data_IF_197585525210
#
_entry.id   IF_197585525210
#
_cell.length_a   1.000
_cell.length_b   1.000
_cell.length_c   1.000
_cell.angle_alpha   90.00
_cell.angle_beta   90.00
_cell.angle_gamma   90.00
#
_symmetry.space_group_name_H-M   'P 1'
#
loop_
_entity.id
_entity.type
_entity.pdbx_description
1 polymer ?
#
# COMPACT_ATOMS: atom_id res chain seq x y z
N UNK A 1 12.76 -1.60 -22.12
CA UNK A 1 11.89 -1.78 -21.12
C UNK A 1 12.44 -1.71 -19.48
N UNK A 2 13.07 -1.09 -18.91
CA UNK A 2 13.87 -0.70 -17.64
C UNK A 2 13.15 -1.14 -16.11
N UNK A 3 11.79 -1.46 -15.99
CA UNK A 3 10.97 -1.48 -14.63
C UNK A 3 11.08 -3.26 -14.97
N UNK A 4 10.98 -3.89 -13.46
CA UNK A 4 10.47 -4.76 -13.23
C UNK A 4 8.89 -4.91 -13.70
N UNK A 5 8.38 -6.37 -13.84
CA UNK A 5 7.04 -6.36 -14.49
C UNK A 5 6.01 -7.11 -13.24
N UNK A 6 5.09 -6.71 -13.41
CA UNK A 6 3.96 -7.33 -12.49
C UNK A 6 3.94 -8.63 -12.88
N UNK A 7 3.30 -9.90 -11.94
CA UNK A 7 2.98 -11.02 -12.63
C UNK A 7 3.92 -11.88 -12.63
N UNK A 8 5.45 -11.56 -13.29
CA UNK A 8 6.65 -12.69 -13.28
C UNK A 8 6.87 -13.18 -11.76
N UNK A 9 7.06 -14.61 -11.93
CA UNK A 9 7.04 -15.06 -10.71
C UNK A 9 8.23 -15.15 -10.06
N UNK A 10 9.88 -14.19 -10.31
CA UNK A 10 10.95 -13.82 -9.47
C UNK A 10 10.50 -12.28 -9.03
N UNK A 11 9.64 -11.85 -9.41
CA UNK A 11 8.96 -10.25 -9.32
C UNK A 11 9.27 -9.75 -8.06
N UNK A 12 8.18 -10.94 -7.34
CA UNK A 12 7.48 -10.55 -5.34
C UNK A 12 9.08 -10.21 -4.86
N UNK A 13 10.13 -11.29 -5.27
CA UNK A 13 11.39 -11.57 -4.55
C UNK A 13 12.23 -10.53 -4.64
N UNK A 14 12.42 -10.23 -5.76
CA UNK A 14 13.28 -9.13 -6.33
C UNK A 14 12.80 -7.72 -5.32
N UNK A 15 11.16 -7.62 -5.32
CA UNK A 15 10.58 -6.23 -4.77
C UNK A 15 11.15 -6.25 -3.67
N UNK A 16 10.30 -7.59 -3.05
CA UNK A 16 10.81 -7.44 -1.11
C UNK A 16 12.26 -7.73 -0.73
N UNK A 17 13.02 -8.12 -1.66
CA UNK A 17 14.77 -7.93 -1.15
C UNK A 17 15.49 -6.41 -1.72
N UNK A 18 15.14 -5.90 -2.49
CA UNK A 18 15.00 -4.28 -2.86
C UNK A 18 14.89 -3.40 -1.72
N UNK A 19 12.92 -3.63 -1.40
CA UNK A 19 12.63 -2.89 -0.49
C UNK A 19 13.35 -3.53 1.17
N UNK A 20 13.99 -3.98 1.36
CA UNK A 20 14.48 -4.80 2.82
C UNK A 20 15.94 -3.54 2.70
N UNK A 21 16.42 -4.09 1.84
CA UNK A 21 17.70 -3.08 1.72
C UNK A 21 17.71 -1.48 2.03
N UNK A 22 16.48 -0.95 0.97
CA UNK A 22 15.76 0.27 1.08
C UNK A 22 15.54 0.74 2.90
N UNK A 23 14.73 -0.06 3.65
CA UNK A 23 14.29 0.38 4.68
C UNK A 23 15.11 0.24 5.96
N UNK A 24 15.99 -0.79 5.71
CA UNK A 24 16.83 -0.72 6.47
C UNK A 24 18.09 0.45 6.54
N UNK A 25 18.19 1.50 5.76
CA UNK A 25 18.31 2.71 5.71
C UNK A 25 17.63 4.14 7.14
N UNK A 26 16.43 3.36 7.39
CA UNK A 26 15.76 4.15 8.26
C UNK A 26 15.15 2.94 9.44
N UNK A 27 15.90 2.23 9.64
CA UNK A 27 15.43 1.16 10.95
C UNK A 27 15.76 1.55 12.09
N UNK A 28 16.77 2.89 12.58
CA UNK A 28 17.51 3.64 13.40
C UNK A 28 15.66 5.01 13.85
N UNK A 29 15.77 5.32 12.35
CA UNK A 29 14.83 6.76 13.01
C UNK A 29 13.20 6.51 13.18
N UNK A 30 12.75 5.83 12.10
CA UNK A 30 11.48 4.83 11.77
C UNK A 30 11.63 3.71 12.29
N UNK A 31 11.57 3.10 13.47
CA UNK A 31 11.90 1.79 13.49
C UNK A 31 10.43 0.71 13.59
N UNK A 32 9.16 1.55 13.86
CA UNK A 32 8.05 0.86 14.05
C UNK A 32 7.20 0.89 12.57
N UNK A 33 7.76 2.25 11.64
CA UNK A 33 7.49 2.25 10.52
C UNK A 33 7.80 1.15 9.53
N UNK A 34 9.37 0.72 9.85
CA UNK A 34 10.19 -0.47 9.24
C UNK A 34 9.54 -1.72 9.45
N UNK A 35 9.30 -2.00 10.59
CA UNK A 35 8.44 -3.15 11.35
C UNK A 35 7.50 -2.98 10.45
N UNK A 36 6.35 -2.65 10.54
CA UNK A 36 4.92 -2.41 9.78
C UNK A 36 4.86 -2.66 8.53
N UNK A 37 6.01 -2.02 8.00
CA UNK A 37 6.06 -2.40 5.88
C UNK A 37 6.90 -3.62 5.97
N UNK A 38 8.14 -4.02 6.56
CA UNK A 38 8.60 -5.35 6.32
C UNK A 38 7.32 -6.57 6.87
N UNK A 39 6.63 -6.37 8.07
CA UNK A 39 5.62 -7.98 8.55
C UNK A 39 4.45 -7.47 7.78
N UNK A 40 4.17 -5.90 7.02
CA UNK A 40 2.72 -5.69 6.37
C UNK A 40 2.76 -5.90 4.75
N UNK A 41 4.05 -6.01 3.82
CA UNK A 41 3.99 -6.20 2.98
C UNK A 41 3.87 -7.48 2.34
N UNK A 42 2.85 -8.17 1.68
CA UNK A 42 2.51 -9.02 0.48
C UNK A 42 2.45 -8.91 -0.80
N UNK A 43 3.72 -9.60 -1.40
CA UNK A 43 3.82 -9.38 -2.83
C UNK A 43 4.08 -7.38 -3.31
N UNK A 44 2.79 -7.12 -4.08
CA UNK A 44 3.01 -5.41 -4.22
C UNK A 44 1.66 -4.79 -3.34
N UNK A 45 1.02 -5.29 -2.23
CA UNK A 45 0.58 -4.40 -1.50
C UNK A 45 0.84 -4.63 -0.42
N UNK A 46 0.55 -3.70 0.59
CA UNK A 46 1.19 -3.27 1.80
C UNK A 46 0.01 -2.87 2.50
N UNK A 47 0.09 -3.71 3.97
CA UNK A 47 -1.55 -3.26 4.50
C UNK A 47 -0.22 -2.77 5.96
N UNK A 48 -0.82 -2.11 6.55
CA UNK A 48 -0.81 -1.26 8.27
C UNK A 48 -1.84 -1.21 8.53
N UNK A 49 -1.38 -1.84 9.93
CA UNK A 49 -2.45 -1.83 11.17
C UNK A 49 -1.66 -1.49 12.31
N UNK A 50 -2.72 -0.83 13.42
CA UNK A 50 -2.22 -0.05 14.83
C UNK A 50 -3.49 -0.06 15.85
N UNK A 51 -3.38 -0.08 16.72
CA UNK A 51 -4.29 -0.03 18.17
C UNK A 51 -4.82 1.44 17.85
N UNK A 52 -4.35 2.64 17.07
CA UNK A 52 -5.06 4.04 17.11
C UNK A 52 -4.99 4.21 15.65
N UNK A 53 -6.25 4.86 15.69
CA UNK A 53 -6.23 6.02 14.12
C UNK A 53 -4.97 7.12 14.27
N UNK A 54 -4.79 7.47 15.10
CA UNK A 54 -3.63 8.36 15.27
C UNK A 54 -2.31 7.95 14.99
N UNK A 55 -1.84 6.63 15.16
CA UNK A 55 -0.62 5.73 15.41
C UNK A 55 -0.50 5.74 13.76
N UNK A 56 -1.27 5.29 13.13
CA UNK A 56 -2.35 4.78 11.88
C UNK A 56 -1.94 5.73 11.02
N UNK A 57 -2.30 6.88 11.54
CA UNK A 57 -1.75 8.11 10.58
C UNK A 57 -0.35 8.59 10.28
N UNK A 58 0.07 8.59 11.68
CA UNK A 58 2.00 8.20 11.52
C UNK A 58 2.27 7.43 10.90
N UNK A 59 2.25 6.05 10.97
CA UNK A 59 2.88 5.48 10.37
C UNK A 59 2.77 5.58 8.69
N UNK A 60 1.05 5.82 8.64
CA UNK A 60 1.03 6.23 7.00
C UNK A 60 2.13 6.95 6.09
N UNK A 61 1.69 8.58 7.25
CA UNK A 61 2.87 9.40 6.96
C UNK A 61 4.42 9.44 6.46
N UNK A 62 4.72 8.49 7.27
CA UNK A 62 6.21 7.95 7.55
C UNK A 62 6.43 6.99 6.16
N UNK A 63 5.38 5.94 5.97
CA UNK A 63 5.54 4.94 5.45
C UNK A 63 5.78 5.83 3.82
N UNK A 64 4.83 7.28 3.56
CA UNK A 64 5.10 7.49 2.17
C UNK A 64 6.35 8.72 2.18
N UNK A 65 6.72 8.58 3.53
CA UNK A 65 8.02 9.42 3.25
C UNK A 65 9.30 8.51 2.99
N UNK A 66 9.22 7.42 3.36
CA UNK A 66 10.57 6.17 2.99
C UNK A 66 10.00 5.83 2.14
N UNK A 67 9.07 5.34 1.42
CA UNK A 67 9.05 5.01 0.23
C UNK A 67 8.72 5.73 -0.91
N UNK A 68 8.85 7.09 -0.68
CA UNK A 68 8.81 7.79 -1.39
C UNK A 68 10.45 8.07 -2.56
N UNK A 69 11.46 7.03 -2.19
CA UNK A 69 12.51 6.92 -2.95
C UNK A 69 12.90 6.39 -3.97
N UNK A 70 11.18 5.80 -4.71
CA UNK A 70 11.39 4.86 -5.50
C UNK A 70 9.92 3.69 -5.56
N UNK A 71 8.98 3.44 -4.67
CA UNK A 71 8.45 2.44 -4.25
C UNK A 71 6.99 3.41 -3.95
N UNK A 72 6.33 4.08 -5.22
CA UNK A 72 5.47 5.32 -5.00
C UNK A 72 4.10 4.55 -4.89
N UNK A 73 2.90 4.76 -3.57
CA UNK A 73 2.20 4.28 -3.48
C UNK A 73 0.89 5.02 -3.93
N UNK A 74 0.22 4.10 -4.89
CA UNK A 74 -0.92 4.75 -5.67
C UNK A 74 -2.30 4.48 -5.24
N UNK A 75 -2.51 3.83 -4.07
CA UNK A 75 -3.81 3.94 -3.52
C UNK A 75 -4.12 2.87 -2.46
N UNK A 76 -4.58 3.94 -1.22
CA UNK A 76 -4.89 4.01 -0.45
C UNK A 76 -6.17 3.53 0.36
N UNK A 77 -6.42 2.55 0.98
CA UNK A 77 -8.04 2.55 1.65
C UNK A 77 -7.47 1.93 2.92
N UNK A 78 -9.14 2.66 3.70
CA UNK A 78 -8.79 2.06 5.82
C UNK A 78 -10.52 1.59 5.76
N UNK A 79 -10.35 1.38 7.07
CA UNK A 79 -11.55 1.50 8.07
C UNK A 79 -11.84 2.61 8.53
N UNK A 80 -11.04 3.21 8.64
CA UNK A 80 -11.36 4.46 9.22
C UNK A 80 -11.42 5.97 8.17
N UNK A 81 -12.37 6.61 8.08
CA UNK A 81 -12.41 7.33 6.75
C UNK A 81 -11.72 8.59 6.83
N UNK A 82 -10.78 8.58 8.24
CA UNK A 82 -10.52 9.72 8.34
C UNK A 82 -8.64 9.42 8.04
N UNK A 83 -8.53 8.74 7.26
CA UNK A 83 -7.34 7.96 6.78
C UNK A 83 -7.47 8.04 5.59
N UNK A 84 -8.60 7.82 4.74
CA UNK A 84 -9.06 8.12 3.20
C UNK A 84 -8.26 8.86 2.57
N UNK A 85 -8.53 10.54 3.18
CA UNK A 85 -8.71 11.58 2.90
C UNK A 85 -7.63 12.34 2.14
N UNK A 86 -6.74 11.92 2.08
CA UNK A 86 -5.48 12.63 0.96
C UNK A 86 -4.80 12.27 0.06
N UNK A 87 -5.52 11.74 -0.82
CA UNK A 87 -5.01 10.78 -2.37
C UNK A 87 -6.00 11.28 -2.94
N UNK A 88 -5.21 12.59 -3.89
CA UNK A 88 -5.96 12.82 -5.31
C UNK A 88 -6.07 11.41 -6.20
N UNK A 89 -7.47 10.99 -6.62
CA UNK A 89 -7.50 10.17 -7.46
C UNK A 89 -6.68 10.39 -8.72
N UNK A 90 -5.49 9.93 -8.81
CA UNK A 90 -4.89 10.14 -10.51
C UNK A 90 -5.72 9.47 -11.36
N UNK A 91 -6.38 10.22 -12.06
CA UNK A 91 -7.69 10.15 -12.93
C UNK A 91 -7.20 8.53 -14.03
N UNK A 92 -6.86 7.98 -13.87
CA UNK A 92 -6.57 6.86 -14.43
C UNK A 92 -6.69 5.81 -14.64
N UNK A 93 -8.28 5.64 -14.09
CA UNK A 93 -9.37 4.53 -13.94
C UNK A 93 -10.60 4.62 -14.63
N UNK A 94 -10.55 5.30 -15.42
CA UNK A 94 -11.81 5.62 -15.81
C UNK A 94 -12.24 4.45 -17.26
N UNK A 95 -11.48 4.29 -18.05
CA UNK A 95 -11.85 3.83 -19.08
C UNK A 95 -11.53 2.32 -18.97
N UNK A 96 -11.35 1.16 -17.96
CA UNK A 96 -10.89 -0.11 -17.88
C UNK A 96 -12.07 -0.59 -16.67
N UNK A 97 -13.14 0.45 -15.71
CA UNK A 97 -13.60 0.32 -15.19
C UNK A 97 -14.57 0.30 -16.25
N UNK A 98 -15.21 1.13 -16.50
CA UNK A 98 -16.29 0.89 -17.48
C UNK A 98 -16.63 0.22 -18.66
N UNK A 99 -15.65 -0.30 -18.99
CA UNK A 99 -15.32 -1.31 -20.13
C UNK A 99 -15.89 -3.14 -19.50
N UNK A 100 -15.52 -3.17 -18.46
CA UNK A 100 -15.38 -4.20 -17.09
C UNK A 100 -17.18 -4.36 -16.27
N UNK A 101 -17.50 -3.49 -16.30
CA UNK A 101 -18.55 -2.92 -15.71
C UNK A 101 -18.92 -3.06 -13.84
N UNK A 102 -17.41 -3.02 -14.01
CA UNK A 102 -17.25 -3.23 -12.32
C UNK A 102 -17.43 -1.87 -11.46
N UNK A 103 -18.85 -1.85 -10.67
CA UNK A 103 -19.30 -1.38 -9.63
C UNK A 103 -18.03 -0.47 -8.98
N UNK A 104 -18.19 1.14 -8.84
CA UNK A 104 -17.03 1.97 -8.48
C UNK A 104 -16.42 2.01 -6.76
N UNK A 105 -17.32 0.99 -6.67
CA UNK A 105 -17.61 1.06 -4.58
C UNK A 105 -17.08 -0.12 -4.31
N UNK A 106 -17.01 -1.38 -5.37
CA UNK A 106 -16.13 -2.82 -4.85
C UNK A 106 -14.31 -2.26 -4.39
N UNK A 107 -14.12 -2.09 -3.06
CA UNK A 107 -12.93 -2.48 -2.70
C UNK A 107 -12.63 -3.82 -2.08
N UNK A 108 -11.31 -4.20 -3.01
CA UNK A 108 -10.61 -5.37 -3.19
C UNK A 108 -9.50 -5.32 -2.09
N UNK A 109 -9.38 -6.73 -1.76
CA UNK A 109 -7.72 -6.79 -0.41
C UNK A 109 -7.33 -8.51 -1.36
N UNK A 110 -6.24 -8.29 -2.08
CA UNK A 110 -5.82 -9.25 -1.95
C UNK A 110 -6.92 -10.10 -3.32
N UNK A 111 -7.79 -9.48 -4.12
CA UNK A 111 -8.54 -10.46 -4.86
C UNK A 111 -9.76 -10.43 -4.60
N UNK A 112 -9.79 -10.17 -2.92
CA UNK A 112 -11.16 -10.66 -2.49
C UNK A 112 -11.53 -9.58 -1.84
N UNK A 113 -13.06 -9.25 -2.19
CA UNK A 113 -14.11 -8.21 -1.99
C UNK A 113 -13.63 -8.20 -0.27
N UNK A 114 -13.54 -6.86 0.42
CA UNK A 114 -13.19 -6.42 1.21
C UNK A 114 -14.29 -4.81 1.65
N UNK A 115 -14.96 -5.57 2.87
CA UNK A 115 -16.06 -4.56 3.64
C UNK A 115 -15.59 -3.78 5.17
N UNK A 116 -14.87 -2.10 4.03
CA UNK A 116 -14.41 -1.39 5.23
C UNK A 116 -15.23 -1.35 6.78
N UNK A 117 -16.56 -1.35 6.63
CA UNK A 117 -17.07 -1.19 7.85
C UNK A 117 -17.17 -2.69 8.58
N UNK A 118 -17.55 -3.80 8.43
CA UNK A 118 -17.30 -4.76 8.28
C UNK A 118 -16.14 -5.53 8.99
N UNK A 119 -15.12 -5.81 7.99
CA UNK A 119 -14.15 -6.63 8.18
C UNK A 119 -13.03 -5.76 8.85
N UNK A 120 -12.73 -6.07 9.94
CA UNK A 120 -11.55 -5.68 10.79
C UNK A 120 -10.44 -6.90 11.11
#
# INVERSE_FOLDING_TARGET
>A
MTRLMFGLGPSPFILGGTLNVHLEKYSQDHPVCVRELKDGTYVDDINIASDTVEETREIKEDAVKILGGGFMLHKWHSNAAELESDVKEDGETAYAKESLGTTPSETKLLGLGWNKSEDT
#
